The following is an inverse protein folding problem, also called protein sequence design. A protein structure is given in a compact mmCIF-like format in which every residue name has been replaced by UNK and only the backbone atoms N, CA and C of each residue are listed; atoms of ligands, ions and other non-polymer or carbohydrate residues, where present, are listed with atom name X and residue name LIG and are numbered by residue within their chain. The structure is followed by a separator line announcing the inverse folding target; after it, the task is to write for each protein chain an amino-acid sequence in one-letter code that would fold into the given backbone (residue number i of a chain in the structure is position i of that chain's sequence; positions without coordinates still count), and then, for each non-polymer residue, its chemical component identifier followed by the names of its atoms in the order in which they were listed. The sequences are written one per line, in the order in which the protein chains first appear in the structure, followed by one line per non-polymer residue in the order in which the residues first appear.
data_IF_131044002951
#
_entry.id   IF_131044002951
#
_cell.length_a   1.000
_cell.length_b   1.000
_cell.length_c   1.000
_cell.angle_alpha   90.00
_cell.angle_beta   90.00
_cell.angle_gamma   90.00
#
_symmetry.space_group_name_H-M   'P 1'
#
loop_
_entity.id
_entity.type
_entity.pdbx_description
1 polymer ?
#
# COMPACT_ATOMS: atom_id res chain seq x y z
N UNK A 1 36.38 53.50 -5.10
CA UNK A 1 37.73 53.30 -4.33
C UNK A 1 37.61 51.46 -4.58
N UNK A 2 38.55 50.81 -5.31
CA UNK A 2 39.14 49.80 -5.40
C UNK A 2 38.32 48.61 -4.34
N UNK A 3 38.01 47.29 -4.61
CA UNK A 3 38.08 46.54 -6.13
C UNK A 3 38.65 45.26 -5.26
N UNK A 4 38.38 44.17 -5.58
CA UNK A 4 39.12 42.95 -6.02
C UNK A 4 37.88 41.46 -6.08
N UNK A 5 38.29 41.38 -7.42
CA UNK A 5 38.01 39.85 -8.02
C UNK A 5 36.28 39.06 -7.86
N UNK A 6 35.61 38.78 -8.49
CA UNK A 6 35.50 38.11 -9.93
C UNK A 6 36.05 36.53 -9.07
N UNK A 7 35.12 35.45 -8.67
CA UNK A 7 35.20 34.49 -8.99
C UNK A 7 33.99 33.90 -9.60
N UNK A 8 34.27 33.58 -10.71
CA UNK A 8 33.41 32.17 -11.60
C UNK A 8 33.89 31.60 -11.13
N UNK A 9 33.65 30.70 -10.50
CA UNK A 9 33.44 29.21 -10.76
C UNK A 9 32.22 28.51 -11.08
N UNK A 10 32.33 28.17 -12.54
CA UNK A 10 31.80 26.89 -13.21
C UNK A 10 31.98 25.67 -12.28
N UNK A 11 31.29 25.47 -11.45
CA UNK A 11 31.32 23.85 -11.39
C UNK A 11 30.31 23.22 -12.58
N UNK A 12 31.21 22.92 -13.49
CA UNK A 12 31.19 21.80 -14.94
C UNK A 12 30.30 20.96 -14.05
N UNK A 13 28.93 20.59 -14.95
CA UNK A 13 27.94 19.41 -15.29
C UNK A 13 29.10 18.51 -15.28
N UNK A 14 29.19 17.59 -13.91
CA UNK A 14 28.89 16.42 -13.94
C UNK A 14 27.73 15.67 -13.78
N UNK A 15 27.47 15.26 -14.68
CA UNK A 15 26.76 14.31 -15.16
C UNK A 15 26.70 13.28 -14.62
N UNK A 16 26.87 12.83 -13.04
CA UNK A 16 26.26 11.93 -12.16
C UNK A 16 24.91 11.34 -12.49
N UNK A 17 24.46 11.01 -13.35
CA UNK A 17 23.42 9.74 -13.22
C UNK A 17 23.48 8.98 -11.97
N UNK A 18 22.90 9.79 -10.96
CA UNK A 18 22.88 8.60 -9.82
C UNK A 18 21.29 8.26 -9.70
N UNK A 19 21.11 6.82 -11.42
CA UNK A 19 19.82 6.23 -11.14
C UNK A 19 19.84 5.28 -9.61
N UNK A 20 18.61 5.11 -8.92
CA UNK A 20 19.05 4.73 -7.88
C UNK A 20 18.65 5.80 -6.19
N UNK A 21 18.25 7.16 -6.19
CA UNK A 21 18.20 7.93 -4.96
C UNK A 21 16.68 8.16 -4.76
N UNK A 22 15.71 7.59 -5.99
CA UNK A 22 14.35 7.66 -5.36
C UNK A 22 13.92 5.88 -4.97
N UNK A 23 14.80 5.71 -3.53
CA UNK A 23 14.20 4.35 -2.74
C UNK A 23 12.21 4.46 -2.98
N UNK A 24 12.30 4.07 -3.83
CA UNK A 24 10.80 4.84 -4.79
C UNK A 24 9.67 4.63 -3.20
N UNK A 25 9.13 5.61 -3.36
CA UNK A 25 8.31 5.76 -2.45
C UNK A 25 7.10 4.75 -2.56
N UNK A 26 6.63 4.71 -3.63
CA UNK A 26 5.66 3.36 -3.40
C UNK A 26 6.31 2.25 -3.18
N UNK A 27 7.49 1.68 -3.12
CA UNK A 27 7.70 -0.07 -2.15
C UNK A 27 7.81 0.73 -0.99
N UNK A 28 8.05 2.26 -0.30
CA UNK A 28 8.16 2.08 0.77
C UNK A 28 6.77 2.35 1.95
N UNK A 29 5.68 2.61 0.73
CA UNK A 29 4.23 3.11 1.35
C UNK A 29 4.24 1.21 0.83
N UNK A 30 4.36 0.48 0.30
CA UNK A 30 3.86 -1.30 -0.15
C UNK A 30 4.59 -2.14 0.89
N UNK A 31 5.78 -1.48 1.55
CA UNK A 31 5.96 -2.34 3.04
C UNK A 31 5.24 -1.77 4.20
N UNK A 32 4.94 -0.39 4.75
CA UNK A 32 4.34 0.17 5.38
C UNK A 32 2.80 -0.44 5.94
N UNK A 33 2.16 -0.18 4.12
CA UNK A 33 0.65 -0.98 4.51
C UNK A 33 0.72 -2.55 4.81
N UNK A 34 1.97 -2.98 4.71
CA UNK A 34 2.07 -4.72 4.69
C UNK A 34 2.32 -5.07 6.51
N UNK A 35 2.79 -3.91 6.79
CA UNK A 35 3.17 -3.56 8.07
C UNK A 35 2.01 -3.61 9.17
N UNK A 36 1.11 -2.56 8.53
CA UNK A 36 -0.16 -2.25 9.29
C UNK A 36 -1.07 -3.65 9.30
N UNK A 37 -1.18 -4.00 7.78
CA UNK A 37 -1.97 -5.22 8.25
C UNK A 37 -1.92 -6.47 8.64
N UNK A 38 -0.17 -6.64 9.29
CA UNK A 38 -0.11 -7.60 9.84
C UNK A 38 -0.47 -6.95 11.62
N UNK A 39 0.32 -6.04 11.89
CA UNK A 39 -0.86 -5.49 12.97
C UNK A 39 -2.12 -5.54 13.09
N UNK A 40 -2.92 -4.95 12.46
CA UNK A 40 -4.07 -5.37 12.30
C UNK A 40 -4.82 -6.80 12.48
N UNK A 41 -4.35 -7.79 11.86
CA UNK A 41 -4.41 -8.66 11.84
C UNK A 41 -4.05 -9.70 13.51
N UNK A 42 -2.77 -9.80 14.14
CA UNK A 42 -2.57 -9.30 15.39
C UNK A 42 -3.62 -8.93 16.24
N UNK A 43 -3.99 -7.92 16.12
CA UNK A 43 -4.98 -7.31 17.24
C UNK A 43 -6.36 -7.94 17.09
N UNK A 44 -6.90 -8.42 15.81
CA UNK A 44 -7.85 -9.15 15.70
C UNK A 44 -7.79 -10.50 16.03
N UNK A 45 -6.78 -11.34 16.24
CA UNK A 45 -6.23 -12.75 16.31
C UNK A 45 -6.54 -12.43 18.11
N UNK A 46 -5.33 -11.46 18.83
CA UNK A 46 -5.58 -11.06 20.03
C UNK A 46 -6.79 -11.43 20.52
N UNK A 47 -8.24 -10.49 20.07
CA UNK A 47 -9.61 -10.43 20.55
C UNK A 47 -10.07 -11.85 19.94
N UNK A 48 -9.72 -12.74 19.22
CA UNK A 48 -10.17 -14.24 19.12
C UNK A 48 -9.88 -15.06 19.86
N UNK A 49 -8.61 -14.43 20.36
CA UNK A 49 -7.91 -15.91 21.58
C UNK A 49 -8.87 -15.43 22.94
N UNK A 50 -9.27 -14.39 23.52
CA UNK A 50 -10.13 -13.71 24.55
C UNK A 50 -10.98 -14.66 24.22
N UNK A 51 -11.92 -15.23 23.13
CA UNK A 51 -13.02 -15.48 22.90
C UNK A 51 -12.94 -17.49 22.71
N UNK A 52 -11.89 -17.79 22.38
CA UNK A 52 -11.02 -19.33 22.43
C UNK A 52 -11.10 -19.66 21.02
N UNK A 53 -11.13 -18.51 19.87
CA UNK A 53 -11.37 -18.86 18.82
C UNK A 53 -10.51 -19.11 18.22
N UNK A 54 -9.40 -19.97 17.00
CA UNK A 54 -8.61 -20.35 16.18
C UNK A 54 -8.08 -19.09 15.37
N UNK A 55 -6.80 -19.02 15.12
CA UNK A 55 -6.76 -17.37 14.71
C UNK A 55 -6.74 -17.68 13.44
N UNK A 56 -7.29 -16.75 12.77
CA UNK A 56 -7.06 -15.85 11.37
C UNK A 56 -5.83 -16.16 10.52
N UNK A 57 -5.65 -16.53 9.17
CA UNK A 57 -4.53 -16.01 8.62
C UNK A 57 -4.38 -15.38 7.45
N UNK A 58 -3.10 -14.62 7.30
CA UNK A 58 -3.28 -13.84 6.10
C UNK A 58 -3.07 -14.20 4.92
N UNK A 59 -3.81 -13.52 4.20
CA UNK A 59 -4.14 -13.82 3.09
C UNK A 59 -3.64 -12.84 1.93
N UNK A 60 -2.52 -13.02 1.07
CA UNK A 60 -2.55 -11.98 0.35
C UNK A 60 -3.56 -11.49 -1.17
N UNK A 61 -4.38 -12.64 -1.64
CA UNK A 61 -5.48 -12.52 -2.55
C UNK A 61 -6.42 -11.72 -1.91
N UNK A 62 -7.12 -12.27 -0.64
CA UNK A 62 -8.37 -11.36 -0.20
C UNK A 62 -7.51 -9.66 0.33
N UNK A 63 -6.37 -9.63 1.30
CA UNK A 63 -5.88 -8.24 1.10
C UNK A 63 -6.20 -7.53 -0.58
N UNK A 64 -5.41 -8.03 -1.71
CA UNK A 64 -5.40 -7.33 -2.58
C UNK A 64 -7.26 -7.22 -3.07
N UNK A 65 -8.00 -7.75 -2.85
CA UNK A 65 -9.42 -7.52 -3.20
C UNK A 65 -10.07 -6.17 -2.21
N UNK A 66 -9.29 -6.83 -0.75
CA UNK A 66 -9.85 -5.57 -0.30
C UNK A 66 -9.27 -3.95 -0.31
N UNK A 67 -7.95 -3.79 -0.94
CA UNK A 67 -7.63 -3.01 -1.29
C UNK A 67 -7.97 -2.35 -2.77
N UNK A 68 -8.19 -2.83 -3.42
CA UNK A 68 -9.12 -2.85 -4.56
C UNK A 68 -10.22 -2.33 -4.61
N UNK A 69 -10.96 -2.52 -3.33
CA UNK A 69 -12.39 -2.17 -2.90
C UNK A 69 -12.53 -0.86 -2.41
N UNK A 70 -11.65 -0.73 -1.38
CA UNK A 70 -11.16 0.59 -0.54
C UNK A 70 -10.70 1.81 -1.46
N UNK A 71 -9.79 1.33 -3.21
CA UNK A 71 -9.43 2.19 -3.73
C UNK A 71 -10.83 2.98 -4.67
N UNK A 72 -11.67 1.97 -4.57
CA UNK A 72 -13.20 2.15 -5.81
C UNK A 72 -13.93 2.82 -4.84
N UNK A 73 -13.87 2.95 -3.44
CA UNK A 73 -14.47 3.75 -2.64
C UNK A 73 -14.07 5.13 -2.33
N UNK A 74 -12.72 5.48 -2.65
CA UNK A 74 -11.97 6.42 -2.21
C UNK A 74 -12.39 7.22 -3.72
N UNK A 75 -11.91 6.26 -5.23
CA UNK A 75 -12.03 6.81 -6.19
C UNK A 75 -13.61 7.85 -6.62
N UNK A 76 -14.68 6.91 -6.01
CA UNK A 76 -16.32 7.24 -6.22
C UNK A 76 -16.68 7.91 -4.98
N UNK A 77 -16.20 8.11 -3.92
CA UNK A 77 -16.33 8.56 -2.79
C UNK A 77 -17.80 8.47 -1.53
N UNK A 78 -17.86 7.25 -2.13
CA UNK A 78 -18.81 6.42 -1.57
C UNK A 78 -18.21 5.01 -0.59
N UNK A 79 -18.82 5.23 0.14
CA UNK A 79 -18.74 4.12 1.32
C UNK A 79 -20.11 2.60 0.68
N UNK A 80 -19.36 1.77 0.20
CA UNK A 80 -20.52 0.58 -0.33
C UNK A 80 -20.20 -0.90 -0.29
N UNK A 81 -20.90 -1.78 0.70
CA UNK A 81 -20.54 -3.30 0.41
C UNK A 81 -20.28 -3.83 -1.53
N UNK A 82 -21.06 -2.78 -2.18
CA UNK A 82 -21.20 -3.00 -3.66
C UNK A 82 -20.30 -2.43 -3.99
N UNK A 83 -19.52 -2.71 -5.10
CA UNK A 83 -18.24 -2.04 -6.05
C UNK A 83 -19.19 -1.15 -6.98
N UNK A 84 -18.64 -0.41 -7.38
CA UNK A 84 -18.73 0.71 -8.24
C UNK A 84 -19.35 0.03 -9.71
N UNK A 85 -18.50 -0.73 -10.28
CA UNK A 85 -19.19 -1.67 -10.93
C UNK A 85 -20.45 -3.15 -10.94
N UNK A 86 -20.74 -2.65 -9.59
CA UNK A 86 -22.11 -3.74 -9.05
C UNK A 86 -21.43 -5.03 -8.33
N UNK A 87 -20.07 -5.17 -8.23
CA UNK A 87 -19.92 -6.15 -7.53
C UNK A 87 -19.82 -6.70 -6.00
N UNK A 88 -20.36 -8.04 -5.81
CA UNK A 88 -20.52 -8.07 -4.22
C UNK A 88 -19.08 -8.73 -4.13
N UNK A 89 -18.84 -8.54 -2.67
CA UNK A 89 -17.22 -9.06 -1.81
C UNK A 89 -17.34 -10.42 -2.28
N UNK A 90 -17.62 -11.32 -2.41
CA UNK A 90 -17.74 -12.31 -3.08
C UNK A 90 -17.19 -12.35 -4.38
N UNK A 91 -17.82 -11.73 -5.40
CA UNK A 91 -17.02 -11.50 -6.99
C UNK A 91 -16.00 -11.07 -7.01
N UNK A 92 -15.05 -10.05 -5.92
CA UNK A 92 -14.31 -9.43 -5.54
C UNK A 92 -13.13 -10.51 -5.55
N UNK A 93 -13.73 -11.83 -4.17
CA UNK A 93 -12.32 -12.40 -3.98
C UNK A 93 -12.17 -13.78 -5.17
N UNK A 94 -13.40 -14.16 -5.94
CA UNK A 94 -13.37 -15.06 -6.58
C UNK A 94 -12.32 -14.28 -8.24
N UNK A 95 -12.16 -12.82 -8.33
CA UNK A 95 -11.81 -11.63 -9.12
C UNK A 95 -10.39 -11.91 -9.00
N UNK A 96 -9.55 -12.30 -7.45
CA UNK A 96 -8.22 -12.32 -7.20
C UNK A 96 -7.98 -13.55 -6.99
N UNK A 97 -8.77 -14.75 -7.49
CA UNK A 97 -8.32 -16.31 -7.56
C UNK A 97 -8.47 -16.72 -5.91
N UNK A 98 -9.12 -15.95 -5.24
CA UNK A 98 -9.28 -17.09 -3.67
C UNK A 98 -10.56 -17.70 -3.83
N UNK A 99 -10.47 -19.07 -3.40
CA UNK A 99 -11.28 -19.64 -3.27
C UNK A 99 -11.99 -19.85 -1.99
N UNK A 100 -12.73 -19.89 -1.27
CA UNK A 100 -13.76 -19.74 -0.26
C UNK A 100 -13.86 -21.43 0.09
N UNK A 101 -12.98 -21.68 1.45
CA UNK A 101 -13.45 -22.73 1.48
C UNK A 101 -14.82 -23.52 2.09
N UNK A 102 -15.37 -24.33 1.42
CA UNK A 102 -16.98 -24.52 1.47
C UNK A 102 -17.76 -24.71 3.11
#
# INVERSE_FOLDING_TARGET
MFGQRLVLALVAAALVASDSFVVDAQRFRGLQSKDMHAEMLQAVNAERAKMNLPPLCYNTKLNKAAQDHSQDQANTKRMSHTGSNGSSMTDRMKQVGFKCPG
#
